data_IF_040751346268
#
_entry.id   IF_040751346268
#
_cell.length_a   1.000
_cell.length_b   1.000
_cell.length_c   1.000
_cell.angle_alpha   90.00
_cell.angle_beta   90.00
_cell.angle_gamma   90.00
#
_symmetry.space_group_name_H-M   'P 1'
#
loop_
_entity.id
_entity.type
_entity.pdbx_description
1 polymer ?
#
# COMPACT_ATOMS: atom_id res chain seq x y z
N UNK A 1 -10.40 -38.96 -64.88
CA UNK A 1 -9.91 -39.17 -63.89
C UNK A 1 -8.97 -37.82 -63.13
N UNK A 2 -9.13 -37.49 -62.16
CA UNK A 2 -8.23 -36.62 -61.41
C UNK A 2 -6.87 -35.96 -61.96
N UNK A 3 -6.89 -34.50 -61.80
CA UNK A 3 -6.52 -33.81 -61.99
C UNK A 3 -6.21 -33.15 -60.57
N UNK A 4 -4.94 -32.61 -59.43
CA UNK A 4 -4.83 -32.73 -58.48
C UNK A 4 -4.94 -30.97 -58.41
N UNK A 5 -5.84 -30.66 -57.00
CA UNK A 5 -6.15 -29.05 -56.58
C UNK A 5 -5.04 -29.45 -55.02
N UNK A 6 -4.10 -27.99 -55.20
CA UNK A 6 -3.97 -27.19 -54.33
C UNK A 6 -3.38 -27.25 -52.98
N UNK A 7 -2.57 -26.49 -52.67
CA UNK A 7 -2.39 -25.80 -51.44
C UNK A 7 -0.64 -25.11 -50.84
N UNK A 8 0.19 -24.44 -51.31
CA UNK A 8 0.89 -23.77 -50.60
C UNK A 8 0.30 -23.92 -49.36
N UNK A 9 1.69 -24.44 -47.99
CA UNK A 9 1.14 -24.02 -46.50
C UNK A 9 2.00 -23.10 -46.13
N UNK A 10 2.22 -22.00 -46.04
CA UNK A 10 3.28 -20.81 -45.44
C UNK A 10 2.67 -20.70 -44.02
N UNK A 11 3.46 -21.54 -43.04
CA UNK A 11 3.47 -21.45 -41.60
C UNK A 11 3.72 -20.41 -41.47
N UNK A 12 2.69 -19.58 -40.44
CA UNK A 12 2.83 -18.18 -39.65
C UNK A 12 3.35 -18.51 -38.19
N UNK A 13 4.46 -18.55 -37.91
CA UNK A 13 5.12 -18.64 -36.70
C UNK A 13 4.50 -17.31 -35.79
N UNK A 14 3.26 -17.47 -35.20
CA UNK A 14 2.99 -16.23 -34.01
C UNK A 14 3.88 -16.81 -33.07
N UNK A 15 5.03 -15.92 -32.39
CA UNK A 15 6.12 -15.83 -31.18
C UNK A 15 4.72 -15.09 -30.43
N UNK A 16 4.18 -15.82 -29.68
CA UNK A 16 3.78 -15.39 -28.57
C UNK A 16 4.73 -15.41 -27.39
N UNK A 17 4.82 -13.54 -27.24
CA UNK A 17 5.59 -13.07 -26.34
C UNK A 17 4.64 -12.88 -24.67
N UNK A 18 4.27 -14.52 -23.99
CA UNK A 18 3.61 -14.53 -23.16
C UNK A 18 4.75 -13.25 -22.02
N UNK A 19 4.01 -12.48 -21.73
CA UNK A 19 4.69 -11.43 -20.88
C UNK A 19 3.87 -12.24 -19.31
N UNK A 20 4.80 -13.29 -19.05
CA UNK A 20 3.77 -13.84 -17.50
C UNK A 20 4.03 -12.79 -16.51
N UNK A 21 2.32 -12.46 -16.20
CA UNK A 21 1.70 -12.65 -14.89
C UNK A 21 2.04 -13.77 -14.31
N UNK A 22 3.03 -14.42 -13.95
CA UNK A 22 2.87 -15.82 -13.39
C UNK A 22 2.26 -15.37 -11.73
N UNK A 23 1.33 -15.85 -11.41
CA UNK A 23 0.44 -15.87 -10.31
C UNK A 23 0.94 -17.35 -9.58
N UNK A 24 2.05 -17.89 -10.21
CA UNK A 24 2.91 -18.68 -9.38
C UNK A 24 4.02 -18.27 -8.87
N UNK A 25 3.95 -18.59 -7.61
CA UNK A 25 4.99 -18.25 -6.38
C UNK A 25 6.45 -18.99 -6.91
N UNK A 26 7.60 -18.25 -6.33
CA UNK A 26 8.70 -19.14 -6.20
C UNK A 26 9.36 -19.39 -5.35
N UNK A 27 10.49 -20.16 -4.61
CA UNK A 27 11.12 -20.22 -3.41
C UNK A 27 12.78 -19.07 -3.49
N UNK A 28 12.94 -18.66 -2.67
CA UNK A 28 14.19 -17.79 -2.13
C UNK A 28 15.38 -19.02 -2.69
N UNK A 29 15.64 -19.84 -2.57
CA UNK A 29 16.58 -20.75 -2.88
C UNK A 29 16.97 -20.99 -4.33
N UNK A 30 15.96 -20.81 -4.98
CA UNK A 30 16.39 -20.96 -6.66
C UNK A 30 16.26 -19.39 -7.07
N UNK A 31 16.04 -17.77 -6.22
CA UNK A 31 16.13 -16.69 -6.72
C UNK A 31 17.80 -16.09 -5.98
N UNK A 32 18.63 -15.51 -6.55
CA UNK A 32 19.72 -14.73 -6.28
C UNK A 32 19.59 -13.10 -5.47
N UNK A 33 20.18 -13.07 -4.46
CA UNK A 33 19.87 -11.70 -4.00
C UNK A 33 19.44 -10.78 -4.93
N UNK A 34 20.53 -10.36 -6.19
CA UNK A 34 20.43 -9.27 -6.88
C UNK A 34 18.72 -9.47 -7.76
N UNK A 35 17.93 -10.42 -7.22
CA UNK A 35 16.93 -11.00 -8.09
C UNK A 35 15.67 -10.38 -7.32
N UNK A 36 15.94 -10.34 -6.22
CA UNK A 36 15.11 -10.15 -5.11
C UNK A 36 14.28 -8.65 -4.95
N UNK A 37 13.09 -8.45 -5.60
CA UNK A 37 12.75 -7.10 -5.56
C UNK A 37 12.00 -7.00 -3.70
N UNK A 38 11.98 -6.15 -2.93
CA UNK A 38 11.26 -5.85 -2.12
C UNK A 38 10.50 -4.76 -1.40
N UNK A 39 9.31 -5.13 -1.41
CA UNK A 39 8.49 -3.51 -0.53
C UNK A 39 8.24 -4.18 0.91
N UNK A 40 8.93 -3.06 1.59
CA UNK A 40 8.90 -2.99 3.16
C UNK A 40 8.14 -1.72 3.59
N UNK A 41 6.90 -2.20 4.02
CA UNK A 41 6.13 -1.00 4.91
C UNK A 41 5.63 -1.18 6.21
N UNK A 42 5.99 -0.24 6.64
CA UNK A 42 5.79 -0.12 8.45
C UNK A 42 5.14 0.74 8.50
N UNK A 43 3.42 0.49 8.94
CA UNK A 43 2.63 1.88 9.52
C UNK A 43 2.31 1.29 10.71
N UNK A 44 1.84 2.68 11.48
CA UNK A 44 1.19 2.57 12.47
C UNK A 44 0.16 3.72 12.78
N UNK A 45 -0.60 3.04 13.62
CA UNK A 45 -2.32 3.81 13.84
C UNK A 45 -2.11 4.53 15.99
N UNK A 46 -1.18 4.29 15.94
CA UNK A 46 -0.30 5.01 17.15
C UNK A 46 -0.71 4.37 18.86
N UNK A 47 -1.60 3.09 18.24
CA UNK A 47 -1.83 2.13 19.53
C UNK A 47 -0.42 0.69 18.77
N UNK A 48 -0.54 0.46 17.47
CA UNK A 48 0.56 -0.63 17.21
C UNK A 48 1.21 -0.08 15.94
N UNK A 49 2.59 -0.58 15.77
CA UNK A 49 3.02 -0.89 14.57
C UNK A 49 2.99 -2.19 13.84
N UNK A 50 2.91 -2.21 12.61
CA UNK A 50 2.48 -3.40 11.83
C UNK A 50 3.63 -3.48 10.91
N UNK A 51 4.61 -3.97 10.64
CA UNK A 51 5.43 -4.46 9.35
C UNK A 51 5.00 -5.52 8.55
N UNK A 52 5.09 -4.90 7.50
CA UNK A 52 4.87 -5.50 6.31
C UNK A 52 6.07 -5.68 5.34
N UNK A 53 6.24 -7.39 4.96
CA UNK A 53 7.23 -7.19 3.74
C UNK A 53 7.14 -8.29 2.82
N UNK A 54 7.03 -7.50 1.32
CA UNK A 54 6.68 -8.57 0.11
C UNK A 54 7.92 -8.61 -0.72
N UNK A 55 8.06 -10.01 -0.84
CA UNK A 55 9.35 -10.12 -1.93
C UNK A 55 8.66 -10.71 -3.27
N UNK A 56 9.18 -10.47 -4.81
CA UNK A 56 9.06 -10.32 -5.64
C UNK A 56 10.13 -10.76 -6.78
N UNK A 57 9.71 -11.21 -7.61
CA UNK A 57 11.56 -11.58 -8.50
C UNK A 57 11.28 -10.45 -9.68
N UNK A 58 12.59 -10.05 -9.26
CA UNK A 58 12.95 -8.79 -9.93
C UNK A 58 12.11 -7.69 -10.32
N UNK A 59 10.50 -7.42 -9.81
CA UNK A 59 9.89 -6.16 -10.03
C UNK A 59 8.46 -6.21 -9.13
N UNK A 60 7.91 -5.29 -8.60
CA UNK A 60 6.87 -5.15 -8.00
C UNK A 60 5.75 -6.02 -8.87
N UNK A 61 5.46 -6.70 -9.81
CA UNK A 61 4.80 -7.13 -10.65
C UNK A 61 5.16 -8.82 -10.77
N UNK A 62 6.57 -9.45 -10.27
CA UNK A 62 7.09 -10.57 -10.52
C UNK A 62 6.37 -11.06 -9.83
N UNK A 63 6.55 -12.56 -9.48
CA UNK A 63 6.19 -13.45 -9.07
C UNK A 63 6.68 -13.79 -7.45
N UNK A 64 5.92 -13.87 -6.32
CA UNK A 64 5.94 -13.82 -4.88
C UNK A 64 6.74 -14.82 -5.03
N UNK A 65 7.81 -14.19 -3.63
CA UNK A 65 8.94 -15.22 -3.51
C UNK A 65 8.59 -15.85 -1.65
N UNK A 66 8.00 -17.25 -1.85
CA UNK A 66 7.98 -17.48 -0.47
C UNK A 66 9.81 -18.21 0.05
N UNK A 67 9.96 -17.60 1.09
CA UNK A 67 11.17 -17.81 2.41
C UNK A 67 11.42 -19.40 2.40
N UNK A 68 12.41 -20.00 1.94
CA UNK A 68 12.85 -21.22 2.10
C UNK A 68 13.07 -21.54 3.39
N UNK A 69 13.20 -23.08 3.64
CA UNK A 69 13.13 -23.67 5.56
C UNK A 69 14.45 -22.71 6.37
N UNK A 70 15.37 -22.33 5.67
CA UNK A 70 16.84 -21.45 6.50
C UNK A 70 16.38 -20.15 6.10
N UNK A 71 16.08 -19.59 5.37
CA UNK A 71 15.79 -18.56 4.86
C UNK A 71 14.58 -17.48 6.27
N UNK A 72 15.32 -16.33 6.61
CA UNK A 72 13.71 -15.82 7.14
C UNK A 72 14.08 -14.08 7.11
N UNK A 73 12.96 -13.89 7.49
CA UNK A 73 12.98 -12.46 7.50
C UNK A 73 12.16 -12.06 9.35
N UNK A 74 13.32 -10.36 9.60
CA UNK A 74 13.06 -9.99 11.08
C UNK A 74 12.60 -8.79 10.98
N UNK A 75 12.60 -8.24 12.43
CA UNK A 75 12.62 -6.82 12.31
C UNK A 75 12.91 -7.20 14.02
N UNK A 76 13.81 -5.31 14.14
CA UNK A 76 13.65 -5.13 15.00
C UNK A 76 13.88 -3.66 15.50
N UNK A 77 12.80 -3.43 16.74
CA UNK A 77 12.79 -2.56 16.96
C UNK A 77 13.22 -1.81 18.77
N UNK A 78 14.49 -0.96 18.97
CA UNK A 78 14.94 -0.90 20.23
C UNK A 78 15.14 -2.35 20.78
N UNK A 79 14.84 -3.17 21.88
CA UNK A 79 15.39 -4.06 22.41
C UNK A 79 14.50 -5.21 21.59
N UNK A 80 13.36 -5.30 20.99
CA UNK A 80 12.90 -6.30 20.40
C UNK A 80 13.26 -6.83 19.04
N UNK A 81 12.73 -7.88 18.79
CA UNK A 81 13.25 -8.82 17.78
C UNK A 81 12.18 -9.55 17.56
N UNK A 82 11.76 -9.68 16.35
CA UNK A 82 10.34 -10.76 15.59
C UNK A 82 10.88 -11.16 14.33
N UNK A 83 10.55 -12.54 14.53
CA UNK A 83 10.76 -12.92 13.49
C UNK A 83 9.57 -12.98 12.55
N UNK A 84 9.03 -12.09 10.87
CA UNK A 84 8.00 -12.15 10.72
C UNK A 84 7.47 -13.41 10.19
N UNK A 85 6.42 -13.47 10.39
CA UNK A 85 5.47 -14.56 10.26
C UNK A 85 4.89 -14.25 8.36
N UNK A 86 4.85 -15.63 7.73
CA UNK A 86 4.27 -15.44 6.24
C UNK A 86 2.51 -14.83 6.85
N UNK A 87 1.74 -14.55 5.57
CA UNK A 87 0.77 -14.20 5.73
C UNK A 87 0.19 -14.50 4.11
N UNK A 88 -0.24 -15.70 3.65
CA UNK A 88 -0.44 -16.17 2.43
C UNK A 88 -2.08 -16.20 2.14
N UNK A 89 -2.49 -15.07 1.32
CA UNK A 89 -3.94 -15.35 0.87
C UNK A 89 -3.66 -15.44 -1.35
N UNK A 90 -5.09 -15.84 -1.33
CA UNK A 90 -5.06 -16.83 -2.82
C UNK A 90 -4.52 -15.51 -3.81
N UNK A 91 -3.68 -14.27 -3.87
CA UNK A 91 -3.09 -13.28 -4.55
C UNK A 91 -1.64 -12.71 -3.89
N UNK A 92 -1.65 -12.67 -2.67
CA UNK A 92 -0.14 -12.34 -2.78
C UNK A 92 0.46 -13.13 -1.51
N UNK A 93 1.57 -12.76 -1.15
CA UNK A 93 2.23 -13.42 -0.05
C UNK A 93 3.04 -12.45 0.53
N UNK A 94 3.21 -12.11 1.90
CA UNK A 94 3.91 -11.45 2.29
C UNK A 94 3.71 -12.38 4.10
N UNK A 95 5.09 -11.19 4.55
CA UNK A 95 5.67 -11.72 6.01
C UNK A 95 5.50 -10.64 7.24
N UNK A 96 4.57 -10.17 7.71
CA UNK A 96 4.47 -9.79 8.66
C UNK A 96 4.50 -9.60 10.22
N UNK A 97 4.67 -8.65 10.85
CA UNK A 97 4.99 -8.46 12.60
C UNK A 97 4.05 -7.62 13.49
N UNK A 98 4.10 -7.59 14.32
CA UNK A 98 3.76 -6.54 14.92
C UNK A 98 4.12 -5.98 15.99
N UNK A 99 4.39 -4.88 16.69
CA UNK A 99 5.10 -3.95 17.10
C UNK A 99 3.98 -3.18 18.42
N UNK A 100 4.67 -2.93 19.95
CA UNK A 100 3.84 -1.72 20.70
C UNK A 100 4.56 -0.17 20.13
N UNK A 101 5.60 -0.59 19.55
CA UNK A 101 6.56 0.72 19.53
C UNK A 101 5.73 1.53 18.66
N UNK A 102 5.12 2.73 18.63
CA UNK A 102 4.67 3.51 17.90
C UNK A 102 5.12 5.18 17.25
N UNK A 103 6.29 5.25 18.71
CA UNK A 103 7.08 6.71 19.34
C UNK A 103 7.47 7.02 17.66
N UNK A 104 7.55 8.63 17.42
CA UNK A 104 8.29 9.40 16.47
C UNK A 104 9.55 9.38 16.88
N UNK A 105 10.34 9.13 15.38
CA UNK A 105 11.80 9.12 15.21
C UNK A 105 12.50 7.58 15.58
N UNK A 106 11.91 6.78 15.95
CA UNK A 106 11.80 5.33 16.31
C UNK A 106 12.22 4.77 15.09
N UNK A 107 13.51 4.11 14.86
CA UNK A 107 13.89 3.12 14.00
C UNK A 107 13.55 2.10 14.09
N UNK A 108 13.17 1.80 12.82
CA UNK A 108 13.12 -0.22 12.62
C UNK A 108 13.87 -0.50 12.32
N UNK A 109 14.61 -1.75 11.92
CA UNK A 109 15.42 -2.40 11.09
C UNK A 109 15.15 -3.90 10.77
N UNK A 110 15.19 -3.91 9.54
CA UNK A 110 14.83 -4.93 9.15
C UNK A 110 16.08 -5.90 8.11
N UNK A 111 16.09 -7.27 8.84
CA UNK A 111 16.69 -8.37 8.31
C UNK A 111 15.99 -9.17 7.20
N UNK A 112 16.71 -9.58 6.35
CA UNK A 112 16.60 -10.45 5.41
C UNK A 112 17.72 -11.98 5.61
N UNK A 113 17.84 -12.74 6.65
CA UNK A 113 19.37 -14.04 6.60
C UNK A 113 19.01 -15.00 5.51
N UNK A 114 19.84 -14.90 4.90
CA UNK A 114 19.81 -15.68 3.28
C UNK A 114 20.79 -16.88 3.59
N UNK A 115 20.47 -18.36 4.01
CA UNK A 115 21.18 -19.17 4.54
C UNK A 115 21.86 -20.10 3.57
N UNK A 116 21.68 -19.46 2.19
CA UNK A 116 22.11 -20.44 0.97
C UNK A 116 23.67 -19.69 0.70
N UNK A 117 23.02 -17.93 0.86
CA UNK A 117 24.45 -17.19 0.42
C UNK A 117 24.83 -17.00 1.65
N UNK A 118 25.14 -17.32 2.97
CA UNK A 118 25.26 -16.63 3.86
C UNK A 118 25.43 -15.27 3.95
N UNK A 119 23.91 -14.40 3.89
CA UNK A 119 23.90 -13.05 3.73
C UNK A 119 22.95 -12.81 4.93
N UNK A 120 23.00 -11.16 5.67
CA UNK A 120 22.27 -10.44 5.47
C UNK A 120 21.84 -8.70 5.31
N UNK A 121 20.87 -9.05 4.69
CA UNK A 121 20.33 -8.05 4.30
C UNK A 121 19.79 -6.87 5.49
N UNK A 122 20.35 -5.85 5.18
CA UNK A 122 19.60 -4.90 6.16
C UNK A 122 18.95 -3.49 5.76
N UNK A 123 17.53 -3.31 6.20
CA UNK A 123 17.26 -2.29 5.92
C UNK A 123 16.54 -1.52 6.81
N UNK A 124 16.53 -0.03 6.51
CA UNK A 124 16.87 0.74 8.18
C UNK A 124 15.13 2.06 8.18
N UNK A 125 14.06 2.24 8.53
CA UNK A 125 13.27 3.08 8.75
C UNK A 125 13.15 4.18 10.04
N UNK A 126 12.88 5.16 10.03
CA UNK A 126 12.56 5.58 11.15
C UNK A 126 11.06 6.53 10.65
N UNK A 127 10.48 5.69 12.28
CA UNK A 127 9.11 6.40 11.85
C UNK A 127 8.45 7.64 11.77
N UNK A 128 8.05 8.27 11.45
CA UNK A 128 7.79 9.93 11.29
C UNK A 128 6.66 10.14 12.41
N UNK A 129 6.50 11.52 12.64
CA UNK A 129 5.87 12.20 13.46
C UNK A 129 4.19 11.56 13.56
N UNK A 130 3.78 10.99 14.39
CA UNK A 130 2.14 10.96 14.81
C UNK A 130 1.55 11.80 13.74
N UNK A 131 0.58 11.95 13.24
CA UNK A 131 -0.62 12.89 12.67
C UNK A 131 -1.52 13.07 13.93
N UNK A 132 -1.75 14.41 14.24
CA UNK A 132 -3.18 14.73 15.23
C UNK A 132 -3.87 15.26 14.50
N UNK A 133 -5.20 14.75 13.90
CA UNK A 133 -6.38 15.27 13.41
C UNK A 133 -7.26 15.90 14.22
N UNK A 134 -7.59 17.04 14.15
CA UNK A 134 -8.61 17.88 14.50
C UNK A 134 -9.99 18.06 14.14
N UNK A 135 -9.72 17.65 12.58
CA UNK A 135 -10.96 17.83 12.25
C UNK A 135 -11.42 17.02 10.99
N UNK A 136 -12.39 16.77 10.48
CA UNK A 136 -13.83 16.91 10.61
C UNK A 136 -13.89 16.11 11.76
N UNK A 137 -15.08 17.72 12.64
CA UNK A 137 -15.93 17.30 14.02
C UNK A 137 -17.39 17.21 13.84
N UNK A 138 -17.59 17.46 12.45
CA UNK A 138 -19.17 17.50 12.34
C UNK A 138 -19.44 16.14 11.47
N UNK A 139 -21.03 16.19 11.84
CA UNK A 139 -21.33 14.24 11.77
C UNK A 139 -21.59 13.64 10.31
N UNK A 140 -22.36 15.41 9.26
CA UNK A 140 -23.14 15.44 8.40
C UNK A 140 -22.75 16.73 7.54
N UNK A 141 -22.71 16.46 6.19
CA UNK A 141 -22.38 17.74 5.04
C UNK A 141 -23.01 17.05 4.43
N UNK A 142 -23.80 18.13 3.11
CA UNK A 142 -24.08 18.11 2.26
C UNK A 142 -23.12 18.08 0.99
N UNK A 143 -23.18 17.71 -0.32
CA UNK A 143 -22.57 17.57 -1.21
C UNK A 143 -21.89 19.20 -1.89
N UNK A 144 -22.69 20.04 -1.98
CA UNK A 144 -22.17 21.49 -1.63
C UNK A 144 -21.45 22.04 -0.96
N UNK A 145 -21.17 21.52 0.38
CA UNK A 145 -20.45 21.81 1.31
C UNK A 145 -18.98 21.62 1.27
N UNK A 146 -18.32 22.33 1.73
CA UNK A 146 -16.78 22.25 1.97
C UNK A 146 -16.47 21.39 3.06
N UNK A 147 -15.31 20.22 3.19
CA UNK A 147 -15.35 19.79 4.46
C UNK A 147 -13.47 20.23 5.10
N UNK A 148 -13.52 20.64 6.24
CA UNK A 148 -12.64 21.41 6.89
C UNK A 148 -11.79 20.26 7.09
N UNK A 149 -10.81 19.66 7.07
CA UNK A 149 -9.50 18.79 7.30
C UNK A 149 -8.64 19.50 8.29
N UNK A 150 -8.51 19.82 9.09
CA UNK A 150 -7.58 20.32 10.47
C UNK A 150 -6.42 19.40 10.93
N UNK A 151 -4.92 19.62 11.22
CA UNK A 151 -4.38 18.76 11.89
C UNK A 151 -3.44 19.52 12.42
N UNK A 152 -2.49 18.61 13.02
CA UNK A 152 -1.02 19.63 13.86
C UNK A 152 0.02 19.35 12.43
N UNK A 153 -0.02 20.51 12.09
CA UNK A 153 1.31 21.14 11.39
C UNK A 153 2.40 20.49 11.91
N UNK A 154 3.15 20.08 10.70
CA UNK A 154 4.86 19.34 11.24
C UNK A 154 5.29 20.13 10.14
N UNK A 155 6.61 20.30 10.26
CA UNK A 155 7.66 20.87 9.51
C UNK A 155 8.53 19.60 9.20
N UNK A 156 8.53 17.89 8.92
CA UNK A 156 9.29 16.77 9.58
C UNK A 156 10.24 16.77 7.86
N UNK A 157 11.66 16.93 7.81
CA UNK A 157 11.94 16.71 6.33
C UNK A 157 11.86 15.47 5.93
N UNK A 158 11.85 15.10 4.94
CA UNK A 158 11.92 13.77 3.87
C UNK A 158 10.52 13.37 4.17
N UNK A 159 9.58 13.86 4.33
CA UNK A 159 8.02 13.12 4.77
C UNK A 159 6.97 13.75 3.91
N UNK A 160 6.28 12.76 3.35
CA UNK A 160 5.25 13.61 2.59
C UNK A 160 3.76 13.15 3.30
N UNK A 161 2.52 13.89 3.41
CA UNK A 161 1.44 14.17 4.12
C UNK A 161 0.62 13.89 2.72
N UNK A 162 -0.44 12.94 3.19
CA UNK A 162 -1.08 12.19 1.94
C UNK A 162 -2.63 12.44 3.10
N UNK A 163 -3.46 13.19 1.89
CA UNK A 163 -4.86 12.63 2.46
C UNK A 163 -5.59 11.69 1.63
N UNK A 164 -6.35 10.62 2.02
CA UNK A 164 -7.28 9.82 1.47
C UNK A 164 -8.53 10.20 2.29
N UNK A 165 -9.50 10.24 0.86
CA UNK A 165 -11.04 10.40 1.66
C UNK A 165 -11.62 9.17 0.97
N UNK A 166 -12.17 8.34 1.79
CA UNK A 166 -13.23 7.33 1.51
C UNK A 166 -14.71 7.09 1.93
N UNK A 167 -15.34 7.20 0.84
CA UNK A 167 -16.70 6.74 0.58
C UNK A 167 -17.20 5.90 0.41
N UNK A 168 -18.51 5.37 1.12
CA UNK A 168 -19.51 4.40 0.44
C UNK A 168 -20.80 4.52 0.88
N UNK A 169 -21.59 4.86 -0.14
CA UNK A 169 -22.87 5.15 -0.92
C UNK A 169 -23.75 3.66 -1.37
N UNK A 170 -25.10 3.99 -1.47
CA UNK A 170 -25.77 2.71 -1.64
C UNK A 170 -26.40 2.68 -3.11
N UNK A 171 -26.01 2.08 -3.94
CA UNK A 171 -26.58 1.99 -4.76
C UNK A 171 -28.21 1.84 -5.56
N UNK A 172 -28.41 2.38 -6.72
CA UNK A 172 -29.79 2.11 -7.02
C UNK A 172 -30.56 0.12 -6.73
N UNK A 173 -29.46 -0.34 -6.77
CA UNK A 173 -29.67 -1.90 -6.37
C UNK A 173 -29.39 -2.28 -5.14
N UNK A 174 -29.45 -1.12 -4.15
CA UNK A 174 -29.12 -1.59 -2.60
C UNK A 174 -27.92 -1.73 -2.38
N UNK A 175 -26.85 -1.89 -3.79
CA UNK A 175 -25.78 -2.71 -3.24
C UNK A 175 -24.92 -1.39 -2.58
N UNK A 176 -23.57 -1.80 -1.84
CA UNK A 176 -22.57 -0.55 -1.48
C UNK A 176 -21.66 0.04 -2.71
N UNK A 177 -21.57 0.66 -3.12
CA UNK A 177 -20.74 1.71 -3.74
C UNK A 177 -19.60 2.60 -3.00
N UNK A 178 -18.41 2.10 -3.33
CA UNK A 178 -17.25 2.49 -2.60
C UNK A 178 -16.29 3.38 -3.60
N UNK A 179 -15.94 4.28 -3.03
CA UNK A 179 -14.97 5.78 -3.85
C UNK A 179 -14.18 5.92 -3.06
N UNK A 180 -13.13 6.52 -3.97
CA UNK A 180 -11.76 7.29 -2.90
C UNK A 180 -11.92 8.67 -3.52
N UNK A 181 -10.84 9.44 -2.78
CA UNK A 181 -10.15 10.48 -3.33
C UNK A 181 -8.55 10.77 -2.57
N UNK A 182 -7.31 10.90 -3.60
CA UNK A 182 -6.43 10.96 -2.65
C UNK A 182 -5.55 12.55 -3.18
N UNK A 183 -4.87 12.98 -2.10
CA UNK A 183 -4.04 14.69 -2.89
C UNK A 183 -2.95 14.20 -1.93
N UNK A 184 -1.91 14.57 -2.30
CA UNK A 184 -0.90 15.04 -1.23
C UNK A 184 -0.87 16.80 -0.77
N UNK A 185 -0.61 16.76 0.61
CA UNK A 185 -0.76 18.29 1.20
C UNK A 185 0.26 18.17 1.78
N UNK A 186 0.57 19.83 2.23
CA UNK A 186 1.51 20.82 2.60
C UNK A 186 1.27 21.08 4.02
N UNK A 187 1.89 20.11 4.70
CA UNK A 187 2.04 19.72 5.88
C UNK A 187 2.19 20.92 6.89
N UNK A 188 3.07 21.43 6.20
CA UNK A 188 3.29 22.97 7.40
C UNK A 188 1.62 23.94 7.23
N UNK A 189 0.51 23.85 6.21
CA UNK A 189 -0.22 24.39 6.60
C UNK A 189 -1.19 24.04 7.60
N UNK A 190 -1.20 22.74 8.04
CA UNK A 190 -2.22 22.13 9.30
C UNK A 190 -3.96 22.36 8.87
N UNK A 191 -4.25 22.64 7.40
CA UNK A 191 -5.36 22.57 7.10
C UNK A 191 -5.55 22.30 5.72
N UNK A 192 -6.75 21.63 5.05
CA UNK A 192 -7.22 21.58 4.03
C UNK A 192 -8.74 21.67 3.80
N UNK A 193 -8.94 22.19 3.09
CA UNK A 193 -10.55 22.61 2.64
C UNK A 193 -10.66 21.14 1.17
N UNK A 194 -11.41 20.33 1.56
CA UNK A 194 -11.96 19.51 0.17
C UNK A 194 -13.42 19.88 0.00
N UNK A 195 -13.52 20.27 -1.39
CA UNK A 195 -14.22 20.48 -2.09
C UNK A 195 -15.18 18.85 -2.37
N UNK A 196 -16.23 18.76 -1.71
CA UNK A 196 -17.01 17.37 -2.33
C UNK A 196 -17.47 17.14 -3.97
N UNK A 197 -17.98 18.45 -4.68
CA UNK A 197 -17.71 18.61 -5.63
C UNK A 197 -16.60 18.22 -6.39
N UNK A 198 -15.76 18.14 -6.13
CA UNK A 198 -13.75 17.59 -6.80
C UNK A 198 -14.22 16.40 -6.55
N UNK A 199 -15.01 15.60 -5.92
CA UNK A 199 -15.18 14.29 -5.68
C UNK A 199 -16.13 13.68 -7.13
N UNK A 200 -15.39 13.40 -8.18
CA UNK A 200 -16.11 13.48 -9.20
C UNK A 200 -17.33 12.12 -9.36
N UNK A 201 -17.05 11.23 -8.73
CA UNK A 201 -18.04 9.87 -8.05
C UNK A 201 -19.02 10.06 -7.01
N UNK A 202 -19.06 11.69 -6.66
CA UNK A 202 -20.54 11.70 -6.24
C UNK A 202 -21.70 11.83 -7.34
N UNK A 203 -21.38 12.35 -8.24
CA UNK A 203 -22.38 12.22 -9.50
C UNK A 203 -22.56 11.57 -10.11
N UNK A 204 -21.82 10.02 -10.18
CA UNK A 204 -22.09 8.75 -10.75
C UNK A 204 -23.99 8.10 -10.53
N UNK A 205 -24.35 8.05 -11.88
CA UNK A 205 -25.42 7.51 -12.00
C UNK A 205 -26.14 5.96 -11.34
N UNK A 206 -24.98 5.13 -11.08
CA UNK A 206 -25.59 4.04 -10.22
C UNK A 206 -26.02 4.71 -8.78
N UNK A 207 -26.03 5.35 -8.02
CA UNK A 207 -25.85 5.98 -7.04
C UNK A 207 -27.38 6.16 -6.63
N UNK A 208 -27.98 5.86 -5.55
CA UNK A 208 -28.85 6.59 -5.08
C UNK A 208 -28.97 7.60 -3.94
N UNK A 209 -28.93 8.48 -4.72
CA UNK A 209 -28.90 10.13 -4.57
C UNK A 209 -30.39 10.21 -2.74
N UNK A 210 -31.04 9.80 -2.85
CA UNK A 210 -31.87 9.66 -1.95
C UNK A 210 -31.12 9.50 -0.37
N UNK A 211 -30.27 8.41 -0.82
CA UNK A 211 -29.31 7.89 0.69
C UNK A 211 -28.44 8.48 1.19
N UNK A 212 -27.89 8.90 1.95
CA UNK A 212 -26.28 9.12 2.52
C UNK A 212 -25.63 8.47 2.42
N UNK A 213 -24.21 9.27 1.76
CA UNK A 213 -22.98 8.22 1.56
C UNK A 213 -22.04 8.65 3.15
N UNK A 214 -21.82 6.85 4.02
CA UNK A 214 -20.80 7.17 4.57
C UNK A 214 -19.50 7.29 4.49
N UNK A 215 -18.65 7.87 5.23
CA UNK A 215 -17.88 8.52 4.52
C UNK A 215 -16.53 9.08 5.19
N UNK A 216 -15.11 9.03 5.54
CA UNK A 216 -14.12 9.30 6.51
C UNK A 216 -13.08 10.05 5.73
N UNK A 217 -12.12 10.71 6.45
CA UNK A 217 -11.00 10.84 5.68
C UNK A 217 -9.60 10.17 6.72
N UNK A 218 -8.70 9.66 6.06
CA UNK A 218 -7.39 9.37 6.97
C UNK A 218 -6.07 10.42 6.30
N UNK A 219 -5.23 10.77 7.00
CA UNK A 219 -4.00 11.58 6.93
C UNK A 219 -3.02 10.39 6.78
N UNK A 220 -2.04 10.45 6.55
CA UNK A 220 -1.04 9.70 6.65
C UNK A 220 -0.29 9.94 5.87
N UNK A 221 1.22 10.14 6.90
CA UNK A 221 2.22 11.02 6.97
C UNK A 221 3.66 9.77 6.59
N UNK A 222 4.29 9.90 5.59
CA UNK A 222 5.07 8.82 5.22
C UNK A 222 6.54 9.29 4.78
N UNK A 223 7.45 8.46 5.16
CA UNK A 223 8.55 8.40 5.28
C UNK A 223 9.76 6.91 4.63
N UNK A 224 10.52 7.83 3.82
CA UNK A 224 10.87 6.77 2.90
C UNK A 224 12.52 6.18 3.77
N UNK A 225 12.81 5.10 3.99
CA UNK A 225 13.95 4.68 4.41
C UNK A 225 15.03 4.20 3.37
N UNK A 226 16.03 3.87 4.11
CA UNK A 226 17.53 3.13 3.36
C UNK A 226 17.01 1.59 3.40
N UNK A 227 16.94 1.31 1.78
CA UNK A 227 17.49 -0.16 1.53
C UNK A 227 18.44 -0.56 1.17
N UNK A 228 18.75 -2.07 1.56
CA UNK A 228 19.79 -2.77 1.62
C UNK A 228 20.12 -2.29 -0.04
N UNK A 229 21.24 -2.15 -0.86
CA UNK A 229 21.59 -2.37 -2.41
C UNK A 229 21.97 -3.00 -2.85
N UNK A 230 21.70 -4.88 -2.30
CA UNK A 230 22.32 -5.92 -2.51
C UNK A 230 20.41 -6.24 -3.38
N UNK A 231 19.43 -5.66 -2.50
CA UNK A 231 18.28 -5.81 -3.17
C UNK A 231 18.15 -5.45 -4.49
N UNK A 232 17.14 -5.66 -5.70
CA UNK A 232 16.75 -5.42 -6.86
C UNK A 232 16.43 -3.77 -6.81
N UNK A 233 16.86 -3.46 -7.87
CA UNK A 233 16.50 -1.68 -8.14
C UNK A 233 15.00 -1.84 -8.58
N UNK A 234 14.97 -0.60 -7.04
CA UNK A 234 13.55 -0.03 -7.49
C UNK A 234 12.57 -0.76 -6.36
N UNK A 235 13.66 -1.82 -5.57
CA UNK A 235 12.99 -2.10 -3.60
C UNK A 235 13.06 -0.67 -2.94
N UNK A 236 11.73 -1.00 -2.18
CA UNK A 236 11.81 0.11 -1.08
C UNK A 236 11.38 -0.07 0.73
N UNK A 237 11.76 0.42 0.84
CA UNK A 237 11.22 0.63 2.74
C UNK A 237 10.46 1.83 2.73
N UNK A 238 9.40 1.96 3.58
CA UNK A 238 8.62 3.23 4.29
C UNK A 238 8.31 2.76 5.07
N UNK A 239 7.94 3.96 6.23
CA UNK A 239 7.23 3.89 7.16
C UNK A 239 5.73 4.99 7.23
N UNK A 240 4.81 4.69 7.59
CA UNK A 240 3.88 5.28 7.37
C UNK A 240 3.02 6.02 9.27
N UNK A 241 2.91 6.89 9.47
CA UNK A 241 1.99 7.74 10.70
C UNK A 241 0.60 7.65 10.12
N UNK A 242 -0.44 6.72 10.17
CA UNK A 242 -1.95 6.76 9.97
C UNK A 242 -3.21 7.19 10.86
N UNK A 243 -3.67 8.05 10.65
CA UNK A 243 -4.76 8.87 11.65
C UNK A 243 -6.15 8.65 10.73
N UNK A 244 -6.74 8.18 11.15
CA UNK A 244 -8.28 8.17 10.69
C UNK A 244 -9.61 9.51 11.24
N UNK A 245 -10.43 9.91 10.70
CA UNK A 245 -11.01 10.63 10.98
C UNK A 245 -12.38 9.59 11.55
N UNK A 246 -13.29 10.05 12.61
CA UNK A 246 -14.77 9.57 12.50
C UNK A 246 -15.40 9.98 11.57
N UNK A 247 -16.04 8.67 11.51
CA UNK A 247 -17.24 8.44 10.24
C UNK A 247 -18.09 9.70 9.96
N UNK A 248 -18.34 10.35 9.07
CA UNK A 248 -19.20 11.03 8.65
C UNK A 248 -20.28 10.87 7.74
N UNK A 249 -21.71 11.60 7.54
CA UNK A 249 -22.47 11.15 6.20
C UNK A 249 -22.25 12.57 5.65
N UNK A 250 -22.30 12.27 4.27
CA UNK A 250 -22.72 12.99 2.55
C UNK A 250 -23.93 12.92 2.22
N UNK A 251 -24.84 13.56 2.42
CA UNK A 251 -26.19 14.04 1.98
C UNK A 251 -25.73 14.15 0.27
N UNK A 252 -26.81 14.05 -0.87
CA UNK A 252 -26.24 14.38 -2.00
C UNK A 252 -27.65 15.17 -2.47
N UNK A 253 -28.88 15.34 -1.68
CA UNK A 253 -29.77 16.46 -2.33
C UNK A 253 -30.04 17.53 -1.39
#
# INVERSE_FOLDING_TARGET
MKVKHIYSLTVLICALSATGCSTESTTSDVVKTEGIWADIRLTSDGDRSRVVTEFNVNRSTGANIVLSDNDKVQATVGNETKVLEMDEDFFDIDYQGYFSQTSQGIEFKLELMRDKENETLTSVVNLPSKVTLYAPVTSTFKLQEQILIEWKAASEPNTILELDFSSTCTSNTNDPFSFGYNVKLDDSKGQYNLELSDVAWFEDETIDKSKPCKSYVTLSRKRNGTIDSRFKSGSTIYAIQRTQSEKFSVTLN
#
